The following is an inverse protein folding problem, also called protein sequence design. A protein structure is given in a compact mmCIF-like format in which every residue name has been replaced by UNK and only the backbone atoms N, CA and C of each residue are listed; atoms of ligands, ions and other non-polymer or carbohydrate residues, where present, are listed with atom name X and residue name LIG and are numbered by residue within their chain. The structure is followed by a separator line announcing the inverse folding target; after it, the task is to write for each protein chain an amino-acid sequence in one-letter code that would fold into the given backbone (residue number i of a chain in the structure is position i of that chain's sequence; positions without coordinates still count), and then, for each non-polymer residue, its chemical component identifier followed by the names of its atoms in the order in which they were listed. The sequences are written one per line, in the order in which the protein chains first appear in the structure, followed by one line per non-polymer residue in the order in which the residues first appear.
data_IF_342968932043
#
_entry.id   IF_342968932043
#
_cell.length_a   1.000
_cell.length_b   1.000
_cell.length_c   1.000
_cell.angle_alpha   90.00
_cell.angle_beta   90.00
_cell.angle_gamma   90.00
#
_symmetry.space_group_name_H-M   'P 1'
#
loop_
_entity.id
_entity.type
_entity.pdbx_description
1 polymer ?
#
# COMPACT_ATOMS: atom_id res chain seq x y z
N UNK A 1 21.52 10.09 6.80
CA UNK A 1 20.23 10.48 7.26
C UNK A 1 19.22 11.19 6.39
N UNK A 2 18.16 10.62 5.91
CA UNK A 2 17.29 10.85 5.61
C UNK A 2 16.50 12.27 6.05
N UNK A 3 16.42 13.12 5.15
CA UNK A 3 16.05 14.81 5.53
C UNK A 3 14.72 14.51 5.46
N UNK A 4 13.81 14.99 6.30
CA UNK A 4 12.50 14.52 6.87
C UNK A 4 11.51 15.13 5.59
N UNK A 5 12.28 15.63 5.08
CA UNK A 5 11.27 16.97 3.71
C UNK A 5 10.91 15.69 2.93
N UNK A 6 9.52 15.86 2.38
CA UNK A 6 8.96 15.03 1.12
C UNK A 6 9.31 13.29 0.98
N UNK A 7 8.95 12.74 1.97
CA UNK A 7 9.01 10.89 1.20
C UNK A 7 8.08 10.51 0.48
N UNK A 8 8.47 10.35 -0.89
CA UNK A 8 8.11 9.88 -1.93
C UNK A 8 7.57 8.05 -1.65
N UNK A 9 6.51 8.11 -1.23
CA UNK A 9 6.28 6.22 -0.97
C UNK A 9 5.31 5.62 -2.03
N UNK A 10 5.09 4.60 -2.79
CA UNK A 10 4.22 3.64 -3.27
C UNK A 10 3.64 2.70 -1.99
N UNK A 11 2.50 2.65 -2.45
CA UNK A 11 1.48 2.13 -1.56
C UNK A 11 1.05 0.64 -2.90
N UNK A 12 2.37 -0.58 -2.94
CA UNK A 12 2.32 -1.33 -3.97
C UNK A 12 1.09 -2.38 -3.73
N UNK A 13 0.18 -2.48 -5.09
CA UNK A 13 -0.73 -3.30 -4.58
C UNK A 13 -0.36 -4.45 -5.74
N UNK A 14 0.61 -4.82 -6.46
CA UNK A 14 0.99 -6.27 -6.89
C UNK A 14 0.43 -6.06 -8.29
N UNK A 15 -0.52 -4.72 -8.68
CA UNK A 15 -1.23 -5.36 -10.17
C UNK A 15 -0.35 -4.72 -11.55
N UNK A 16 -1.11 -4.39 -12.31
CA UNK A 16 -0.24 -3.65 -13.56
C UNK A 16 0.12 -2.35 -13.23
N UNK A 17 -1.01 -1.57 -12.82
CA UNK A 17 -0.75 -0.48 -12.95
C UNK A 17 0.23 0.26 -11.88
N UNK A 18 0.51 -0.39 -10.05
CA UNK A 18 1.60 -0.57 -9.51
C UNK A 18 3.15 -0.80 -9.94
N UNK A 19 3.08 -1.83 -10.48
CA UNK A 19 4.22 -2.35 -10.97
C UNK A 19 4.84 -1.84 -12.15
N UNK A 20 3.74 -1.04 -12.86
CA UNK A 20 4.41 0.07 -13.95
C UNK A 20 4.94 1.19 -13.33
N UNK A 21 4.41 1.56 -12.23
CA UNK A 21 5.26 2.62 -11.34
C UNK A 21 6.52 2.02 -11.00
N UNK A 22 6.74 1.32 -10.10
CA UNK A 22 7.98 0.25 -9.80
C UNK A 22 8.69 0.78 -11.06
N UNK A 23 8.59 0.06 -12.09
CA UNK A 23 9.67 -0.32 -13.28
C UNK A 23 10.13 1.00 -13.65
N UNK A 24 8.66 2.34 -13.76
CA UNK A 24 9.54 3.32 -13.98
C UNK A 24 10.03 4.42 -13.31
N UNK A 25 9.92 4.18 -12.17
CA UNK A 25 10.86 4.98 -10.64
C UNK A 25 12.09 4.14 -10.70
N UNK A 26 12.43 2.81 -10.86
CA UNK A 26 13.68 2.51 -10.76
C UNK A 26 14.42 2.47 -12.46
N UNK A 27 13.97 2.58 -13.53
CA UNK A 27 14.29 3.17 -14.44
C UNK A 27 14.89 4.67 -14.31
N UNK A 28 14.13 5.39 -13.89
CA UNK A 28 14.63 6.70 -13.22
C UNK A 28 16.10 6.81 -12.44
N UNK A 29 16.10 5.74 -11.43
CA UNK A 29 16.72 5.75 -10.27
C UNK A 29 18.38 4.95 -11.06
N UNK A 30 18.41 4.10 -11.83
CA UNK A 30 19.55 3.62 -12.61
C UNK A 30 20.05 4.36 -13.80
N UNK A 31 19.36 5.68 -13.80
CA UNK A 31 19.79 6.47 -15.01
C UNK A 31 20.34 8.08 -14.03
N UNK A 32 21.49 8.61 -15.38
CA UNK A 32 21.73 9.83 -15.09
C UNK A 32 20.85 11.00 -15.00
N UNK A 33 19.54 10.67 -16.08
CA UNK A 33 18.72 11.59 -15.67
C UNK A 33 17.19 10.74 -16.14
N UNK A 34 16.06 11.95 -15.55
CA UNK A 34 14.66 10.80 -15.34
C UNK A 34 14.01 10.68 -16.67
N UNK A 35 13.71 9.48 -17.33
CA UNK A 35 13.47 9.08 -18.48
C UNK A 35 11.74 9.10 -18.24
N UNK A 36 11.05 9.17 -17.11
CA UNK A 36 9.98 9.07 -16.48
C UNK A 36 9.73 10.57 -15.50
N UNK A 37 9.36 12.02 -15.71
CA UNK A 37 9.89 13.33 -15.04
C UNK A 37 8.51 13.18 -13.60
N UNK A 38 7.09 12.59 -14.73
CA UNK A 38 5.98 13.00 -13.78
C UNK A 38 6.29 11.71 -12.78
N UNK A 39 7.13 10.33 -13.24
CA UNK A 39 7.77 9.88 -11.43
C UNK A 39 8.37 9.81 -10.88
N UNK A 40 8.19 9.88 -9.47
CA UNK A 40 9.42 10.32 -8.99
C UNK A 40 9.96 8.58 -8.48
N UNK A 41 11.41 8.90 -7.95
CA UNK A 41 11.81 7.57 -7.48
C UNK A 41 11.55 7.82 -6.18
N UNK A 42 11.06 6.67 -5.80
CA UNK A 42 10.60 6.25 -4.48
C UNK A 42 11.71 6.08 -3.21
N UNK A 43 11.24 6.42 -2.38
CA UNK A 43 12.03 6.52 -0.52
C UNK A 43 11.51 4.99 -0.24
N UNK A 44 10.33 4.67 -0.74
CA UNK A 44 10.48 3.21 -0.21
C UNK A 44 8.55 3.10 -1.27
N UNK A 45 9.08 1.58 -1.35
CA UNK A 45 7.83 0.58 -1.80
C UNK A 45 7.14 -0.35 -0.64
N UNK A 46 6.23 -0.09 -0.76
CA UNK A 46 4.92 -1.11 0.56
C UNK A 46 4.37 -1.77 0.30
N UNK A 47 4.20 -2.89 0.57
CA UNK A 47 3.32 -4.20 0.23
C UNK A 47 3.15 -4.92 1.49
N UNK A 48 1.88 -4.63 1.44
CA UNK A 48 0.96 -5.71 2.61
C UNK A 48 0.29 -6.61 2.08
N UNK A 49 1.17 -7.95 2.91
CA UNK A 49 0.98 -9.38 2.61
C UNK A 49 -0.66 -9.44 3.40
N UNK A 50 -1.61 -9.72 2.95
CA UNK A 50 -2.44 -10.71 3.43
C UNK A 50 -2.66 -11.87 4.45
N UNK A 51 -1.40 -12.65 3.39
CA UNK A 51 -1.45 -14.44 3.51
C UNK A 51 -2.53 -15.24 2.50
N UNK A 52 -3.35 -13.75 1.71
CA UNK A 52 -4.92 -14.63 0.95
C UNK A 52 -4.51 -14.17 -0.42
N UNK A 53 -3.66 -13.48 -0.71
CA UNK A 53 -3.03 -13.34 -2.37
C UNK A 53 -3.51 -14.36 -3.41
N UNK A 54 -3.26 -14.45 -4.40
CA UNK A 54 -2.95 -15.37 -5.22
C UNK A 54 -1.63 -15.78 -5.67
N UNK A 55 -1.35 -16.86 -6.15
CA UNK A 55 0.52 -17.31 -6.48
C UNK A 55 0.94 -16.22 -7.58
N UNK A 56 0.45 -16.10 -8.37
CA UNK A 56 0.91 -15.23 -9.36
C UNK A 56 1.25 -13.99 -8.83
N UNK A 57 0.41 -13.21 -7.54
CA UNK A 57 0.88 -11.96 -6.92
C UNK A 57 2.04 -11.88 -6.38
N UNK A 58 2.15 -12.60 -5.63
CA UNK A 58 3.70 -13.11 -4.51
C UNK A 58 4.95 -13.42 -5.93
N UNK A 59 4.65 -14.05 -6.98
CA UNK A 59 5.57 -13.70 -8.43
C UNK A 59 5.96 -12.15 -8.79
N UNK A 60 5.00 -11.76 -8.32
CA UNK A 60 4.82 -10.32 -8.90
C UNK A 60 5.41 -9.49 -8.00
N UNK A 61 5.50 -9.84 -6.93
CA UNK A 61 6.00 -8.64 -5.49
C UNK A 61 7.94 -9.37 -5.48
N UNK A 62 7.93 -10.49 -5.73
CA UNK A 62 9.51 -11.18 -5.79
C UNK A 62 9.84 -10.50 -7.04
N UNK A 63 9.52 -10.43 -8.01
CA UNK A 63 10.16 -9.73 -8.92
C UNK A 63 9.99 -8.20 -8.85
N UNK A 64 9.19 -7.35 -8.98
CA UNK A 64 9.26 -5.92 -8.02
C UNK A 64 10.41 -5.89 -6.77
N UNK A 65 10.52 -6.36 -6.15
CA UNK A 65 11.80 -6.31 -4.93
C UNK A 65 12.59 -6.53 -5.38
N UNK A 66 12.84 -7.38 -6.44
CA UNK A 66 14.45 -7.60 -6.97
C UNK A 66 14.66 -6.45 -8.05
N UNK A 67 13.59 -5.58 -8.70
CA UNK A 67 14.20 -4.52 -9.50
C UNK A 67 14.46 -3.44 -8.76
N UNK A 68 13.56 -3.11 -7.36
CA UNK A 68 13.91 -2.16 -6.60
C UNK A 68 15.09 -2.55 -5.28
N UNK A 69 15.47 -3.71 -5.76
CA UNK A 69 16.94 -3.89 -5.08
C UNK A 69 18.20 -3.69 -6.21
N UNK A 70 17.93 -3.29 -7.29
CA UNK A 70 18.95 -3.45 -8.09
C UNK A 70 18.76 -1.95 -8.58
N UNK A 71 17.98 -1.05 -8.52
CA UNK A 71 17.56 0.10 -8.22
C UNK A 71 18.14 0.77 -7.19
N UNK A 72 18.31 0.33 -5.97
CA UNK A 72 18.94 0.61 -4.23
C UNK A 72 17.51 1.56 -4.05
N UNK A 73 16.41 1.03 -4.43
CA UNK A 73 15.05 1.43 -3.64
C UNK A 73 14.21 0.86 -2.95
N UNK A 74 14.65 1.12 -1.39
CA UNK A 74 14.29 -0.04 -0.30
C UNK A 74 12.17 -0.69 -0.73
N UNK A 75 12.48 -1.38 -0.25
CA UNK A 75 11.50 -2.54 -0.70
C UNK A 75 10.74 -3.05 0.67
N UNK A 76 9.48 -3.09 0.94
CA UNK A 76 9.02 -3.12 2.43
C UNK A 76 7.84 -4.23 2.03
N UNK A 77 8.07 -5.67 2.78
CA UNK A 77 6.66 -6.14 2.74
C UNK A 77 6.20 -6.27 4.07
N UNK A 78 4.90 -5.82 4.10
CA UNK A 78 4.33 -5.57 6.10
C UNK A 78 3.37 -7.41 5.98
N UNK A 79 3.81 -7.73 6.85
CA UNK A 79 3.03 -9.11 7.36
C UNK A 79 1.76 -8.70 8.14
N UNK A 80 0.97 -9.03 7.36
CA UNK A 80 -0.66 -8.50 7.94
C UNK A 80 -1.05 -10.21 7.97
N UNK A 81 -1.42 -10.75 9.10
CA UNK A 81 -2.48 -11.84 9.13
C UNK A 81 -3.97 -11.23 9.25
N UNK A 82 -4.72 -11.15 8.31
CA UNK A 82 -6.05 -11.14 8.52
C UNK A 82 -6.74 -11.92 8.42
N UNK A 83 -6.54 -13.31 8.71
CA UNK A 83 -7.41 -14.37 9.20
C UNK A 83 -7.41 -14.99 10.15
N UNK A 84 -6.08 -15.14 11.10
CA UNK A 84 -5.72 -14.24 12.05
C UNK A 84 -6.25 -13.67 13.53
N UNK A 85 -6.62 -12.53 12.58
CA UNK A 85 -6.82 -11.65 13.52
C UNK A 85 -8.58 -11.75 13.25
N UNK A 86 -8.96 -12.10 12.13
CA UNK A 86 -10.57 -12.64 11.98
C UNK A 86 -11.10 -13.72 12.94
N UNK A 87 -10.45 -14.61 12.98
CA UNK A 87 -10.59 -15.55 14.10
C UNK A 87 -10.42 -15.55 15.31
N UNK A 88 -9.28 -14.73 15.49
CA UNK A 88 -9.16 -13.87 17.24
C UNK A 88 -10.22 -13.19 17.81
N UNK A 89 -11.05 -12.24 16.50
CA UNK A 89 -12.26 -10.95 17.02
C UNK A 89 -13.22 -11.60 17.01
N UNK A 90 -13.98 -13.21 15.88
CA UNK A 90 -14.66 -13.47 15.35
C UNK A 90 -15.90 -13.75 17.04
N UNK A 91 -17.45 -13.22 16.98
CA UNK A 91 -18.09 -12.79 17.88
C UNK A 91 -17.35 -12.06 19.28
N UNK A 92 -16.63 -11.70 19.45
CA UNK A 92 -15.73 -11.00 20.45
C UNK A 92 -15.85 -9.40 20.28
N UNK A 93 -15.61 -8.87 19.03
CA UNK A 93 -15.41 -7.78 18.42
C UNK A 93 -15.42 -7.30 17.22
N UNK A 94 -15.71 -5.95 16.54
CA UNK A 94 -15.88 -5.52 15.42
C UNK A 94 -14.71 -6.25 14.61
N UNK A 95 -14.92 -7.00 13.46
CA UNK A 95 -14.42 -7.72 12.01
C UNK A 95 -14.70 -6.91 11.22
N UNK A 96 -12.91 -6.46 10.93
CA UNK A 96 -13.16 -5.56 9.35
C UNK A 96 -13.91 -6.65 7.99
N UNK A 97 -14.80 -6.27 7.51
CA UNK A 97 -16.19 -6.96 6.51
C UNK A 97 -14.71 -7.47 5.11
N UNK A 98 -15.02 -8.69 5.31
CA UNK A 98 -14.25 -8.82 3.79
C UNK A 98 -15.35 -8.83 2.59
N UNK A 99 -14.99 -8.16 1.67
CA UNK A 99 -16.06 -8.26 0.69
C UNK A 99 -16.63 -9.46 -0.31
N UNK A 100 -17.79 -9.63 0.35
CA UNK A 100 -18.40 -10.77 -0.10
C UNK A 100 -20.07 -10.50 -1.06
N UNK A 101 -20.90 -11.15 -1.43
CA UNK A 101 -21.79 -10.95 -1.81
C UNK A 101 -22.77 -11.32 -1.03
N UNK A 102 -23.91 -10.62 -0.40
CA UNK A 102 -25.23 -11.36 0.20
C UNK A 102 -26.17 -11.45 -0.48
N UNK A 103 -27.47 -12.02 -0.20
CA UNK A 103 -28.50 -12.69 -0.90
C UNK A 103 -29.54 -12.05 0.46
N UNK A 104 -30.14 -10.89 0.57
CA UNK A 104 -31.32 -10.33 1.10
C UNK A 104 -32.12 -11.11 1.51
N UNK A 105 -33.45 -10.89 2.25
CA UNK A 105 -34.52 -12.14 2.72
C UNK A 105 -35.42 -11.78 1.47
N UNK A 106 -35.22 -10.54 0.51
CA UNK A 106 -35.96 -9.75 -0.36
C UNK A 106 -35.46 -10.52 -1.97
N UNK A 107 -34.62 -11.61 -2.34
CA UNK A 107 -33.44 -11.63 -2.85
C UNK A 107 -32.28 -10.81 -3.46
N UNK A 108 -32.68 -9.54 -2.92
CA UNK A 108 -31.77 -9.13 -4.03
C UNK A 108 -30.11 -9.00 -3.46
N UNK A 109 -29.56 -8.97 -4.29
CA UNK A 109 -27.90 -9.64 -4.19
C UNK A 109 -27.29 -7.52 -3.86
N UNK A 110 -27.00 -8.04 -2.35
CA UNK A 110 -26.33 -7.00 -1.47
C UNK A 110 -24.71 -7.07 -1.79
N UNK A 111 -23.78 -6.25 -1.75
CA UNK A 111 -22.34 -6.46 -1.52
C UNK A 111 -21.76 -5.51 -0.22
N UNK A 112 -21.01 -6.09 0.91
CA UNK A 112 -20.56 -5.83 2.34
C UNK A 112 -19.28 -4.94 1.66
N UNK A 113 -19.10 -3.62 2.42
CA UNK A 113 -18.08 -2.94 2.09
C UNK A 113 -16.98 -3.04 2.29
N UNK A 114 -16.19 -2.72 1.45
CA UNK A 114 -14.71 -3.45 1.09
C UNK A 114 -13.82 -2.60 2.44
N UNK A 115 -14.23 -3.06 3.87
CA UNK A 115 -13.23 -2.52 5.16
C UNK A 115 -11.94 -2.95 5.19
N UNK A 116 -11.33 -3.85 4.72
CA UNK A 116 -10.29 -4.80 4.56
C UNK A 116 -9.22 -3.90 4.33
N UNK A 117 -9.15 -3.15 3.14
CA UNK A 117 -8.16 -2.93 1.98
C UNK A 117 -7.85 -1.15 3.61
N UNK A 118 -9.20 -0.55 4.06
CA UNK A 118 -8.45 0.43 4.99
C UNK A 118 -7.77 0.06 6.37
N UNK A 119 -8.64 -1.29 6.62
CA UNK A 119 -8.15 -1.26 8.17
C UNK A 119 -6.74 -2.12 7.82
N UNK A 120 -6.36 -2.59 7.27
CA UNK A 120 -5.50 -4.16 6.86
C UNK A 120 -4.17 -3.70 5.99
N UNK A 121 -4.31 -2.81 4.81
CA UNK A 121 -3.66 -1.55 4.16
C UNK A 121 -3.14 -0.63 4.20
N UNK A 122 -4.18 0.08 4.15
CA UNK A 122 -4.17 1.67 4.45
C UNK A 122 -3.54 2.04 5.97
N UNK A 123 -4.03 1.72 7.03
CA UNK A 123 -3.49 1.78 8.37
C UNK A 123 -2.43 1.22 8.44
N UNK A 124 -2.03 -0.02 7.64
CA UNK A 124 -0.69 -0.72 8.13
C UNK A 124 0.59 -0.24 7.60
N UNK A 125 0.07 0.80 6.41
CA UNK A 125 1.05 1.35 5.79
C UNK A 125 1.28 2.49 6.06
N UNK A 126 0.58 3.84 6.95
CA UNK A 126 0.70 4.76 7.33
C UNK A 126 0.93 4.32 9.01
N UNK A 127 1.00 3.50 9.69
CA UNK A 127 1.74 3.27 11.22
C UNK A 127 2.89 2.86 10.40
N UNK A 128 3.51 2.03 10.14
CA UNK A 128 4.58 1.79 9.45
C UNK A 128 5.47 2.90 9.18
N UNK A 129 4.79 3.72 8.24
CA UNK A 129 5.68 5.36 7.40
C UNK A 129 5.45 5.74 8.84
N UNK A 130 4.94 6.17 9.96
CA UNK A 130 4.89 7.06 10.78
C UNK A 130 6.28 6.53 12.23
N UNK A 131 6.04 5.21 12.53
CA UNK A 131 7.15 4.73 13.32
C UNK A 131 7.91 4.29 13.04
N UNK A 132 8.46 3.74 11.69
CA UNK A 132 9.55 3.25 11.20
C UNK A 132 10.07 4.34 10.44
N UNK A 133 9.73 4.81 9.35
CA UNK A 133 10.30 5.88 8.37
C UNK A 133 10.58 6.76 9.36
N UNK A 134 9.14 7.59 9.96
CA UNK A 134 9.66 8.99 10.18
C UNK A 134 9.71 8.89 12.01
N UNK A 135 9.87 7.71 12.28
CA UNK A 135 10.63 7.75 13.92
C UNK A 135 9.84 8.10 15.02
N UNK A 136 8.39 8.41 14.89
CA UNK A 136 7.38 8.76 15.57
C UNK A 136 7.62 7.78 16.91
N UNK A 137 7.59 8.70 17.89
CA UNK A 137 7.38 8.04 19.39
C UNK A 137 5.77 7.17 19.45
N UNK A 138 5.36 6.58 19.80
CA UNK A 138 3.89 6.45 20.39
C UNK A 138 3.17 7.27 21.03
N UNK A 139 1.86 7.55 20.49
CA UNK A 139 1.01 8.84 20.97
C UNK A 139 2.08 10.22 20.89
N UNK A 140 3.11 10.42 20.51
CA UNK A 140 3.37 11.57 19.75
C UNK A 140 2.59 12.16 18.95
N UNK A 141 2.79 13.11 18.90
CA UNK A 141 1.17 14.10 17.75
C UNK A 141 2.20 14.40 16.45
N UNK A 142 1.51 13.72 15.17
CA UNK A 142 2.02 14.37 14.12
C UNK A 142 2.36 15.87 14.04
N UNK A 143 3.42 16.62 13.43
CA UNK A 143 3.57 17.60 13.38
C UNK A 143 2.75 18.28 12.54
N UNK A 144 1.80 19.52 12.06
CA UNK A 144 0.86 19.81 11.08
C UNK A 144 1.42 19.87 9.57
N UNK A 145 3.24 20.31 9.41
CA UNK A 145 4.16 20.05 8.94
C UNK A 145 3.99 19.29 8.08
N UNK A 146 4.35 17.75 9.22
CA UNK A 146 4.74 16.35 8.32
C UNK A 146 3.42 15.85 7.90
N UNK A 147 2.10 16.27 8.00
CA UNK A 147 0.98 15.82 7.78
C UNK A 147 1.29 16.17 5.96
N UNK A 148 1.89 16.67 5.59
CA UNK A 148 1.38 17.42 4.22
C UNK A 148 2.50 17.54 3.22
N UNK A 149 3.96 16.73 3.82
CA UNK A 149 4.61 16.71 3.84
C UNK A 149 5.32 15.43 2.34
N UNK A 150 4.58 14.34 2.76
CA UNK A 150 4.41 12.90 1.75
C UNK A 150 3.49 12.82 1.49
N UNK A 151 4.08 12.24 -0.07
CA UNK A 151 3.84 11.60 -1.21
C UNK A 151 3.39 10.41 -0.77
N UNK A 152 1.79 9.43 -0.69
CA UNK A 152 1.76 8.24 -0.50
C UNK A 152 1.10 7.92 -2.14
N UNK A 153 1.94 7.74 -3.07
CA UNK A 153 1.37 6.92 -4.13
C UNK A 153 0.72 5.96 -4.12
N UNK A 154 -0.55 5.76 -5.57
CA UNK A 154 -1.30 4.47 -5.56
C UNK A 154 -1.29 4.38 -7.66
N UNK A 155 -1.06 3.00 -7.84
CA UNK A 155 -1.05 2.74 -8.78
C UNK A 155 -2.51 2.67 -9.47
N UNK A 156 -3.21 3.12 -9.79
CA UNK A 156 -4.67 3.24 -10.34
C UNK A 156 -5.09 2.56 -11.98
N UNK A 157 -5.69 2.73 -12.70
CA UNK A 157 -5.75 2.36 -14.13
C UNK A 157 -6.95 4.10 -14.59
N UNK A 158 -6.83 4.21 -15.32
CA UNK A 158 -7.10 5.97 -15.74
C UNK A 158 -9.20 5.15 -16.13
N UNK A 159 -9.85 3.66 -15.92
CA UNK A 159 -11.17 3.29 -15.73
C UNK A 159 -11.37 3.51 -14.32
N UNK A 160 -10.31 3.11 -13.25
CA UNK A 160 -10.93 3.61 -11.96
C UNK A 160 -10.17 4.93 -11.16
N UNK A 161 -10.60 5.48 -12.34
CA UNK A 161 -9.80 7.11 -11.84
C UNK A 161 -10.95 7.99 -10.72
N UNK A 162 -12.51 6.81 -10.46
CA UNK A 162 -13.75 7.13 -9.49
C UNK A 162 -12.64 7.26 -8.45
N UNK A 163 -11.67 6.15 -8.13
CA UNK A 163 -11.28 6.12 -6.54
C UNK A 163 -9.79 6.88 -6.19
N UNK A 164 -9.60 7.58 -7.31
CA UNK A 164 -8.65 8.71 -6.55
C UNK A 164 -9.17 9.99 -6.09
N UNK A 165 -11.15 10.00 -6.10
CA UNK A 165 -11.33 10.91 -5.65
C UNK A 165 -11.86 10.43 -3.96
N UNK A 166 -11.49 9.54 -3.51
CA UNK A 166 -11.56 9.25 -2.16
C UNK A 166 -10.53 9.35 -1.23
#
# INVERSE_FOLDING_TARGET
MLTLDNLEILSYGAGTPSTTLVGMACENAMRDYPVWPEVPIYDAVIFCDLHAEPSWVYRQVAFAADLCRRASIPFYKLDVDLYGDYLNRFGKARVSSIPFWTLGKDGKKGRMPRQCTVDYKIKMIERFVRYELLCYRPRERTLSVDKHAHGLHMGIMAEEARRAKQ
#
